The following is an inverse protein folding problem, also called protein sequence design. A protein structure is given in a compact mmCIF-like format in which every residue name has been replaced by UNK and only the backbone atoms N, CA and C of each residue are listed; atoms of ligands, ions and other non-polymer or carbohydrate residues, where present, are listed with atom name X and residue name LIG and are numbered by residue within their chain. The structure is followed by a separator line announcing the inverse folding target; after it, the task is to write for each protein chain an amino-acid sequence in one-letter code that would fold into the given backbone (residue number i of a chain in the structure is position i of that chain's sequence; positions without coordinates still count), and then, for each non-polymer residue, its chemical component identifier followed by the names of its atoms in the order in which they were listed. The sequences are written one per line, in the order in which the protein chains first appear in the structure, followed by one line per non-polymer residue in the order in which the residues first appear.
data_IF_222560715020
#
_entry.id   IF_222560715020
#
_cell.length_a   1.000
_cell.length_b   1.000
_cell.length_c   1.000
_cell.angle_alpha   90.00
_cell.angle_beta   90.00
_cell.angle_gamma   90.00
#
_symmetry.space_group_name_H-M   'P 1'
#
loop_
_entity.id
_entity.type
_entity.pdbx_description
1 polymer ?
#
# COMPACT_ATOMS: atom_id res chain seq x y z
N UNK A 1 -13.80 9.91 15.35
CA UNK A 1 -13.27 9.44 15.11
C UNK A 1 -12.58 8.53 16.44
N UNK A 2 -12.94 7.40 17.02
CA UNK A 2 -11.94 6.75 17.63
C UNK A 2 -10.47 6.84 17.14
N UNK A 3 -9.34 6.88 18.51
CA UNK A 3 -8.10 7.50 18.50
C UNK A 3 -7.30 6.24 17.98
N UNK A 4 -6.32 6.25 17.27
CA UNK A 4 -5.90 4.93 16.63
C UNK A 4 -4.99 4.62 17.74
N UNK A 5 -4.70 3.75 18.16
CA UNK A 5 -3.59 3.53 19.46
C UNK A 5 -2.69 2.58 19.24
N UNK A 6 -1.50 2.45 19.37
CA UNK A 6 -0.51 1.58 19.68
C UNK A 6 -1.00 0.57 21.02
N UNK A 7 -1.22 -0.61 21.19
CA UNK A 7 -1.80 -1.56 22.08
C UNK A 7 -0.33 -2.41 22.74
N UNK A 8 0.19 -2.39 21.56
CA UNK A 8 1.37 -3.75 21.85
C UNK A 8 2.48 -2.89 21.03
N UNK A 9 4.19 -3.01 21.91
CA UNK A 9 5.27 -2.87 20.34
C UNK A 9 6.33 -3.68 21.20
N UNK A 10 6.66 -4.95 20.17
CA UNK A 10 7.03 -6.02 20.70
C UNK A 10 8.22 -6.02 19.82
N UNK A 11 9.77 -5.84 19.97
CA UNK A 11 11.24 -6.42 19.40
C UNK A 11 10.88 -7.14 18.29
N UNK A 12 10.84 -7.05 17.55
CA UNK A 12 11.50 -7.90 15.58
C UNK A 12 12.88 -7.98 15.34
N UNK A 13 13.23 -9.95 14.93
CA UNK A 13 14.07 -9.93 14.17
C UNK A 13 14.46 -8.86 13.11
N UNK A 14 15.44 -8.16 13.41
CA UNK A 14 15.68 -7.42 11.34
C UNK A 14 17.05 -7.87 10.75
N UNK A 15 16.57 -7.76 10.02
CA UNK A 15 17.48 -8.58 8.54
C UNK A 15 18.57 -7.59 8.29
N UNK A 16 18.35 -6.47 8.84
CA UNK A 16 19.91 -5.28 8.61
C UNK A 16 19.96 -4.61 9.92
N UNK A 17 20.99 -4.29 10.12
CA UNK A 17 21.79 -4.31 11.37
C UNK A 17 21.41 -2.93 11.63
N UNK A 18 21.20 -1.85 10.69
CA UNK A 18 20.97 -0.70 10.33
C UNK A 18 19.39 0.15 10.47
N UNK A 19 18.75 -0.59 10.97
CA UNK A 19 17.14 -1.19 11.23
C UNK A 19 16.65 -1.64 12.28
N UNK A 20 15.78 -1.19 13.04
CA UNK A 20 15.11 -1.69 14.69
C UNK A 20 14.03 -1.84 13.38
N UNK A 21 13.68 -3.34 14.32
CA UNK A 21 11.68 -4.15 14.14
C UNK A 21 10.94 -4.30 15.04
N UNK A 22 9.94 -3.81 15.03
CA UNK A 22 8.64 -3.99 16.06
C UNK A 22 7.39 -4.87 15.34
N UNK A 23 7.01 -5.63 15.95
CA UNK A 23 5.78 -6.16 15.78
C UNK A 23 4.46 -5.10 16.65
N UNK A 24 3.72 -4.52 15.76
CA UNK A 24 2.70 -3.89 16.35
C UNK A 24 1.72 -4.25 16.61
N UNK A 25 0.84 -4.40 17.29
CA UNK A 25 -0.52 -4.43 17.71
C UNK A 25 -1.37 -3.22 18.03
N UNK A 26 -2.57 -3.05 17.08
CA UNK A 26 -2.65 -1.29 17.28
C UNK A 26 -4.72 -1.70 16.89
N UNK A 27 -4.92 -0.50 17.43
CA UNK A 27 -6.58 -0.58 17.16
C UNK A 27 -7.17 0.24 15.77
N UNK A 28 -7.64 -0.54 15.04
CA UNK A 28 -8.36 -0.19 13.79
C UNK A 28 -10.03 -0.71 13.59
N UNK A 29 -10.48 0.31 13.51
CA UNK A 29 -11.99 0.32 13.66
C UNK A 29 -12.87 -0.22 14.98
N UNK A 30 -12.24 -0.24 15.95
CA UNK A 30 -12.63 -1.71 16.64
C UNK A 30 -11.67 -3.05 17.12
N UNK A 31 -11.01 -3.11 15.82
CA UNK A 31 -10.27 -4.40 15.87
C UNK A 31 -8.65 -4.29 16.23
N UNK A 32 -8.63 -5.31 16.84
CA UNK A 32 -7.06 -5.44 16.82
C UNK A 32 -5.96 -5.84 15.70
N UNK A 33 -5.71 -5.44 15.11
CA UNK A 33 -5.03 -5.46 13.89
C UNK A 33 -3.19 -5.52 14.41
N UNK A 34 -2.80 -6.20 13.52
CA UNK A 34 -1.21 -6.04 13.31
C UNK A 34 -0.43 -5.58 12.59
N UNK A 35 0.85 -5.40 12.48
CA UNK A 35 1.55 -5.03 11.23
C UNK A 35 3.41 -4.64 11.78
N UNK A 36 4.38 -4.47 10.98
CA UNK A 36 5.67 -4.55 11.32
C UNK A 36 5.82 -3.18 11.13
N UNK A 37 6.70 -2.65 11.98
CA UNK A 37 7.37 -1.22 12.42
C UNK A 37 8.59 -1.44 12.32
N UNK A 38 9.53 -0.83 10.76
CA UNK A 38 10.44 -0.30 10.49
C UNK A 38 11.03 0.82 10.79
N UNK A 39 12.47 1.09 11.89
CA UNK A 39 12.87 2.52 11.98
C UNK A 39 14.51 2.42 11.64
N UNK A 40 14.93 2.98 10.57
CA UNK A 40 16.70 3.45 11.55
C UNK A 40 16.93 3.47 12.75
N UNK A 41 18.21 2.81 13.08
CA UNK A 41 19.09 2.52 13.97
C UNK A 41 19.15 3.90 14.72
N UNK A 42 19.68 4.82 13.43
CA UNK A 42 20.16 6.36 14.08
C UNK A 42 18.98 7.03 14.68
N UNK A 43 19.62 7.83 15.24
CA UNK A 43 18.65 8.82 15.84
C UNK A 43 17.97 9.63 14.70
N UNK A 44 16.99 10.69 15.03
CA UNK A 44 16.84 11.42 13.86
C UNK A 44 15.52 11.76 13.37
N UNK A 45 14.75 12.77 12.59
CA UNK A 45 13.58 12.70 12.22
C UNK A 45 13.82 12.67 10.68
N UNK A 46 12.32 11.61 10.26
CA UNK A 46 12.65 10.94 8.89
C UNK A 46 11.09 11.07 8.15
N UNK A 47 10.85 10.62 7.33
CA UNK A 47 10.01 10.83 6.42
C UNK A 47 9.16 9.00 6.90
N UNK A 48 8.20 9.69 6.73
CA UNK A 48 6.76 8.04 7.38
C UNK A 48 6.79 7.72 5.41
N UNK A 49 6.35 6.54 5.85
CA UNK A 49 6.04 5.41 4.50
C UNK A 49 5.29 4.26 5.16
N UNK A 50 3.86 4.21 4.28
CA UNK A 50 2.73 3.32 4.45
C UNK A 50 3.25 2.23 3.57
N UNK A 51 3.53 1.27 3.93
CA UNK A 51 3.74 -0.37 2.96
C UNK A 51 2.72 -0.72 3.17
N UNK A 52 1.76 -0.79 2.02
CA UNK A 52 0.49 -1.34 1.52
C UNK A 52 0.91 -2.97 0.80
N UNK A 53 0.72 -4.04 0.98
CA UNK A 53 0.85 -5.67 0.74
C UNK A 53 -0.61 -5.59 -0.19
N UNK A 54 0.48 -6.34 -1.41
CA UNK A 54 -0.64 -7.38 -1.92
C UNK A 54 -1.25 -8.71 -1.50
N UNK A 55 -1.77 -9.28 -2.05
CA UNK A 55 -2.34 -10.43 -2.11
C UNK A 55 -3.44 -10.53 -1.08
N UNK A 56 -3.92 -11.50 -0.28
CA UNK A 56 -4.82 -12.02 0.72
C UNK A 56 -4.16 -12.77 1.63
N UNK A 57 -4.80 -12.85 3.09
CA UNK A 57 -4.31 -14.23 3.96
C UNK A 57 -2.78 -13.96 3.93
N UNK A 58 -2.78 -15.71 3.95
CA UNK A 58 -1.26 -15.72 3.42
C UNK A 58 -0.10 -15.79 2.17
N UNK A 59 -0.86 -14.80 1.37
CA UNK A 59 -0.62 -14.73 0.07
C UNK A 59 0.69 -13.47 0.29
N UNK A 60 1.43 -13.00 -0.07
CA UNK A 60 1.85 -11.81 -0.53
C UNK A 60 2.32 -11.08 1.26
N UNK A 61 2.17 -12.09 1.96
CA UNK A 61 3.01 -11.50 3.31
C UNK A 61 4.24 -10.43 3.19
N UNK A 62 3.34 -9.34 4.44
CA UNK A 62 5.12 -8.23 4.28
C UNK A 62 6.38 -8.83 4.51
N UNK A 63 6.97 -9.22 4.23
CA UNK A 63 8.69 -9.48 4.36
C UNK A 63 9.55 -8.59 4.99
N UNK A 64 10.02 -8.47 6.19
CA UNK A 64 11.38 -7.81 7.13
C UNK A 64 12.11 -7.11 5.84
N UNK A 65 13.09 -7.75 5.21
CA UNK A 65 13.59 -7.43 4.64
C UNK A 65 13.69 -6.42 3.35
N UNK A 66 11.72 -6.67 3.26
CA UNK A 66 11.51 -5.93 2.25
C UNK A 66 11.47 -4.06 2.23
N UNK A 67 10.39 -4.42 4.21
CA UNK A 67 10.44 -3.00 4.90
C UNK A 67 11.74 -2.26 5.35
N UNK A 68 12.89 -3.21 5.34
CA UNK A 68 13.97 -2.54 6.03
C UNK A 68 15.04 -2.34 4.71
N UNK A 69 14.71 -2.78 3.47
CA UNK A 69 15.39 -2.52 2.36
C UNK A 69 14.56 -0.73 2.36
N UNK A 70 13.64 -0.36 2.66
CA UNK A 70 13.02 0.84 2.51
C UNK A 70 13.07 1.76 4.27
N UNK A 71 13.24 1.55 4.89
CA UNK A 71 13.83 1.97 6.10
C UNK A 71 15.46 2.22 6.34
N UNK A 72 16.07 1.73 5.77
CA UNK A 72 17.67 1.78 5.22
C UNK A 72 17.86 3.21 4.15
N UNK A 73 16.96 3.23 3.19
CA UNK A 73 16.50 4.70 2.75
C UNK A 73 16.45 5.99 3.44
N UNK A 74 15.95 6.00 4.80
CA UNK A 74 15.67 6.66 5.46
C UNK A 74 14.17 7.14 5.48
N UNK A 75 13.70 5.93 5.88
CA UNK A 75 12.18 6.17 6.38
C UNK A 75 11.70 5.38 7.52
N UNK A 76 11.07 5.90 8.22
CA UNK A 76 9.91 5.02 9.15
C UNK A 76 9.02 4.67 8.31
N UNK A 77 9.25 3.13 8.28
CA UNK A 77 8.30 2.08 7.12
C UNK A 77 7.09 1.19 8.26
N UNK A 78 6.00 1.75 7.80
CA UNK A 78 4.86 0.98 8.50
C UNK A 78 4.21 0.18 7.62
N UNK A 79 4.25 -1.28 7.77
CA UNK A 79 2.95 -1.89 7.27
C UNK A 79 2.34 -2.87 7.98
N UNK A 80 1.36 -2.95 7.75
CA UNK A 80 -0.14 -3.50 7.98
C UNK A 80 0.00 -4.76 7.60
N UNK A 81 -0.36 -6.05 8.36
CA UNK A 81 -0.71 -7.27 8.28
C UNK A 81 -2.00 -7.09 7.21
N UNK A 82 -3.03 -6.26 7.53
CA UNK A 82 -4.38 -6.47 7.82
C UNK A 82 -4.96 -7.47 9.13
N UNK A 83 -6.48 -7.25 8.91
CA UNK A 83 -7.69 -7.56 9.86
C UNK A 83 -7.53 -9.13 9.78
N UNK A 84 -7.62 -9.97 10.64
CA UNK A 84 -7.16 -11.78 10.37
C UNK A 84 -5.96 -12.35 10.22
N UNK A 85 -4.86 -11.20 10.45
CA UNK A 85 -3.54 -11.92 9.74
C UNK A 85 -2.89 -12.01 10.78
N UNK A 86 -2.23 -12.82 11.24
CA UNK A 86 -0.68 -13.49 12.69
C UNK A 86 -1.11 -12.93 13.21
N UNK A 87 -2.09 -13.54 13.99
CA UNK A 87 -3.59 -13.42 15.02
C UNK A 87 -3.75 -12.16 15.51
N UNK A 88 -4.04 -11.33 14.82
CA UNK A 88 -5.00 -9.67 14.50
C UNK A 88 -6.36 -10.33 14.26
N UNK A 89 -7.52 -9.83 14.67
CA UNK A 89 -9.16 -9.83 14.90
C UNK A 89 -9.34 -9.49 13.36
N UNK A 90 -10.92 -9.70 13.15
CA UNK A 90 -11.22 -9.95 11.99
C UNK A 90 -11.11 -10.90 10.41
N UNK A 91 -11.00 -10.19 9.83
CA UNK A 91 -10.95 -10.52 8.24
C UNK A 91 -11.10 -9.81 7.51
N UNK A 92 -9.82 -10.20 6.70
CA UNK A 92 -10.08 -9.55 5.12
C UNK A 92 -10.74 -9.87 4.00
N UNK A 93 -11.23 -8.36 3.94
CA UNK A 93 -12.43 -8.57 2.87
C UNK A 93 -12.42 -7.56 1.37
N UNK A 94 -10.74 -7.84 0.87
CA UNK A 94 -10.11 -7.87 -0.09
C UNK A 94 -10.54 -6.01 -0.57
N UNK A 95 -10.39 -5.20 0.18
CA UNK A 95 -10.59 -3.68 0.01
C UNK A 95 -11.46 -3.39 0.20
N UNK A 96 -12.42 -3.79 1.72
CA UNK A 96 -13.94 -3.34 1.75
C UNK A 96 -13.52 -2.53 3.37
N UNK A 97 -13.63 -3.79 3.98
CA UNK A 97 -13.60 -3.10 5.58
C UNK A 97 -11.84 -3.17 5.79
N UNK A 98 -11.87 -3.61 5.44
CA UNK A 98 -9.91 -3.88 5.33
C UNK A 98 -9.33 -2.31 5.26
N UNK A 99 -9.82 -1.60 4.57
CA UNK A 99 -8.84 0.03 4.23
C UNK A 99 -8.93 0.21 5.55
N UNK A 100 -9.62 0.25 6.81
CA UNK A 100 -9.70 0.72 7.51
C UNK A 100 -8.22 0.40 8.64
N UNK A 101 -7.57 -0.39 8.08
CA UNK A 101 -6.50 -1.08 8.59
C UNK A 101 -5.09 -0.40 8.16
N UNK A 102 -5.23 0.14 6.76
CA UNK A 102 -4.29 0.71 6.10
C UNK A 102 -4.56 2.33 6.53
N UNK A 103 -5.90 2.92 7.08
CA UNK A 103 -6.31 4.32 7.37
C UNK A 103 -5.85 4.60 8.74
N UNK A 104 -5.73 3.07 9.63
CA UNK A 104 -5.44 3.89 10.81
C UNK A 104 -3.72 3.32 11.32
N UNK A 105 -3.30 2.47 10.38
CA UNK A 105 -1.48 2.47 10.06
C UNK A 105 -1.14 4.04 9.67
N UNK A 106 -1.98 4.62 8.94
CA UNK A 106 -1.54 5.73 8.05
C UNK A 106 -1.65 7.02 9.73
N UNK A 107 -2.33 7.20 10.60
CA UNK A 107 -2.79 7.72 11.49
C UNK A 107 -1.44 7.47 12.78
N UNK A 108 -1.17 6.06 12.58
CA UNK A 108 -0.15 6.01 13.78
C UNK A 108 1.20 6.79 13.25
N UNK A 109 1.52 6.22 11.58
CA UNK A 109 2.58 6.53 11.07
C UNK A 109 3.12 8.00 11.09
N UNK A 110 2.02 9.18 10.88
CA UNK A 110 1.71 10.52 10.74
C UNK A 110 2.29 11.05 12.71
N UNK A 111 1.50 9.93 13.75
CA UNK A 111 1.28 10.37 14.79
C UNK A 111 2.97 10.21 15.56
N UNK A 112 4.22 9.20 14.37
CA UNK A 112 5.35 8.81 15.25
C UNK A 112 5.90 9.70 15.77
N UNK A 113 6.70 9.87 16.98
CA UNK A 113 7.97 10.84 17.36
C UNK A 113 8.94 11.07 16.29
N UNK A 114 9.27 10.06 15.56
CA UNK A 114 10.75 10.07 14.37
C UNK A 114 10.05 10.39 12.74
N UNK A 115 8.63 10.79 12.94
CA UNK A 115 8.37 11.33 11.90
C UNK A 115 8.07 12.35 11.59
N UNK A 116 8.59 13.25 10.36
CA UNK A 116 8.38 14.59 10.22
C UNK A 116 6.87 14.91 10.27
N UNK A 117 6.25 15.71 10.85
CA UNK A 117 5.25 16.60 10.77
C UNK A 117 3.90 15.20 9.64
N UNK A 118 3.51 16.04 8.58
CA UNK A 118 2.65 15.04 7.93
C UNK A 118 3.43 14.07 6.58
N UNK A 119 4.56 14.26 6.57
CA UNK A 119 5.38 13.59 5.50
C UNK A 119 5.39 12.03 5.76
N UNK A 120 4.03 11.63 5.10
CA UNK A 120 3.89 10.32 5.06
C UNK A 120 3.60 9.82 3.45
N UNK A 121 4.30 9.41 3.03
CA UNK A 121 4.04 8.53 1.25
C UNK A 121 3.74 7.45 1.61
N UNK A 122 2.62 6.71 0.91
CA UNK A 122 1.42 5.63 0.59
C UNK A 122 2.47 5.09 -0.24
N UNK A 123 2.80 3.64 -0.26
CA UNK A 123 3.21 2.95 -1.47
C UNK A 123 2.75 1.38 -0.87
N UNK A 124 1.85 1.22 -2.44
CA UNK A 124 1.31 -0.20 -2.83
C UNK A 124 1.44 -1.03 -3.58
N UNK A 125 1.81 -2.21 -3.78
CA UNK A 125 2.17 -3.45 -4.39
C UNK A 125 1.20 -3.93 -4.66
N UNK A 126 1.07 -4.70 -5.66
CA UNK A 126 -0.11 -5.41 -6.37
C UNK A 126 -1.56 -5.03 -5.79
N UNK A 127 -2.59 -6.06 -5.24
CA UNK A 127 -3.84 -5.70 -4.68
C UNK A 127 -3.58 -4.14 -3.43
N UNK A 128 -2.11 -4.02 -3.46
CA UNK A 128 -1.74 -2.94 -2.24
C UNK A 128 -1.74 -1.14 -2.81
N UNK A 129 -2.07 -1.51 -4.54
CA UNK A 129 -2.35 -0.40 -5.14
C UNK A 129 -3.79 0.24 -5.01
N UNK A 130 -4.67 -0.45 -4.46
CA UNK A 130 -6.26 -0.18 -4.58
C UNK A 130 -6.02 0.42 -3.24
N UNK A 131 -5.50 -0.33 -2.07
CA UNK A 131 -5.43 0.67 -0.96
C UNK A 131 -4.75 1.84 -0.73
N UNK A 132 -3.34 1.98 -1.26
CA UNK A 132 -2.70 2.81 -1.90
C UNK A 132 -3.51 4.09 -2.31
N UNK A 133 -4.54 4.14 -3.55
CA UNK A 133 -5.00 5.32 -3.95
C UNK A 133 -6.22 5.81 -2.95
N UNK A 134 -7.36 4.29 -2.27
CA UNK A 134 -7.79 4.70 -1.48
C UNK A 134 -7.29 4.98 -0.07
N UNK A 135 -6.08 5.12 0.22
CA UNK A 135 -5.41 5.92 1.35
C UNK A 135 -5.59 7.04 0.62
N UNK A 136 -4.63 7.43 -0.10
CA UNK A 136 -3.97 8.79 -0.68
C UNK A 136 -5.39 9.44 -1.02
N UNK A 137 -6.73 9.06 -1.08
CA UNK A 137 -8.41 9.81 -1.15
C UNK A 137 -8.65 10.15 -0.18
N UNK A 138 -8.11 9.47 0.94
CA UNK A 138 -8.71 9.59 2.40
C UNK A 138 -7.92 10.97 2.74
N UNK A 139 -6.52 10.84 2.99
CA UNK A 139 -5.41 11.45 3.14
C UNK A 139 -4.78 12.29 2.15
N UNK A 140 -6.07 13.63 2.03
CA UNK A 140 -5.80 14.73 0.95
C UNK A 140 -4.22 15.26 0.85
N UNK A 141 -3.68 15.22 2.41
CA UNK A 141 -2.55 15.79 2.81
C UNK A 141 -1.41 14.51 2.98
N UNK A 142 -1.57 13.45 2.25
CA UNK A 142 -0.27 12.65 2.46
C UNK A 142 0.96 12.89 1.28
N UNK A 143 1.82 12.61 1.72
CA UNK A 143 3.01 13.39 0.72
C UNK A 143 3.33 12.78 -0.60
N UNK A 144 2.91 11.74 -0.54
CA UNK A 144 2.59 11.14 -2.38
C UNK A 144 1.98 9.69 -2.01
N UNK A 145 1.51 9.18 -3.39
CA UNK A 145 1.29 7.94 -3.71
C UNK A 145 2.03 6.81 -4.37
N UNK A 146 2.45 6.08 -4.15
CA UNK A 146 3.09 4.95 -5.44
C UNK A 146 2.62 3.87 -5.44
N UNK A 147 2.41 3.47 -6.80
CA UNK A 147 1.35 1.99 -7.08
C UNK A 147 2.39 1.32 -7.70
N UNK A 148 3.08 -0.10 -7.33
CA UNK A 148 3.90 -0.82 -8.02
C UNK A 148 3.07 -2.03 -8.25
N UNK A 149 3.10 -2.32 -9.26
CA UNK A 149 2.51 -3.57 -10.46
C UNK A 149 1.09 -3.37 -9.48
N UNK A 150 0.36 -2.01 -9.41
CA UNK A 150 -0.99 -2.05 -8.77
C UNK A 150 -2.49 -1.99 -9.33
N UNK A 151 -2.82 -2.85 -8.70
CA UNK A 151 -4.52 -3.15 -9.01
C UNK A 151 -4.96 -1.64 -8.39
N UNK A 152 -5.94 -0.98 -9.82
CA UNK A 152 -6.28 -0.19 -9.66
C UNK A 152 -8.20 0.22 -10.01
N UNK A 153 -8.67 -1.24 -10.50
CA UNK A 153 -9.82 -1.77 -10.75
C UNK A 153 -10.37 -3.55 -10.44
N UNK A 154 -11.42 -3.21 -9.37
CA UNK A 154 -11.40 -4.18 -8.76
C UNK A 154 -12.24 -5.14 -9.98
N UNK A 155 -13.27 -4.42 -11.14
CA UNK A 155 -13.85 -5.24 -11.94
C UNK A 155 -12.96 -5.72 -12.98
N UNK A 156 -11.77 -5.42 -13.70
CA UNK A 156 -10.95 -5.33 -14.43
C UNK A 156 -10.35 -7.07 -13.63
N UNK A 157 -9.89 -6.59 -12.81
CA UNK A 157 -9.13 -8.12 -11.43
C UNK A 157 -10.08 -9.13 -11.80
N UNK A 158 -11.40 -9.20 -11.54
CA UNK A 158 -12.51 -10.36 -11.31
C UNK A 158 -12.41 -10.83 -13.15
N UNK A 159 -12.33 -9.88 -13.94
CA UNK A 159 -12.09 -10.53 -15.50
C UNK A 159 -11.30 -11.30 -15.65
N UNK A 160 -9.76 -10.58 -15.63
CA UNK A 160 -8.45 -11.04 -16.12
C UNK A 160 -8.15 -12.44 -14.81
N UNK A 161 -8.06 -12.07 -13.03
CA UNK A 161 -8.08 -13.50 -12.80
C UNK A 161 -9.00 -14.52 -12.10
N UNK A 162 -9.33 -15.36 -13.52
CA UNK A 162 -10.10 -16.35 -12.99
C UNK A 162 -9.68 -17.03 -12.03
N UNK A 163 -8.59 -17.20 -11.53
CA UNK A 163 -8.42 -17.95 -10.55
C UNK A 163 -8.65 -17.43 -9.02
N UNK A 164 -8.74 -15.97 -8.97
CA UNK A 164 -9.24 -15.48 -8.05
C UNK A 164 -10.51 -15.20 -7.87
N UNK A 165 -11.57 -15.58 -9.13
CA UNK A 165 -13.37 -15.44 -8.43
C UNK A 165 -13.94 -15.86 -7.68
N UNK A 166 -13.36 -17.26 -7.13
CA UNK A 166 -13.96 -17.87 -6.32
C UNK A 166 -13.46 -16.93 -5.03
N UNK A 167 -12.62 -17.05 -4.57
CA UNK A 167 -12.18 -15.85 -3.84
C UNK A 167 -12.75 -14.47 -3.59
N UNK A 168 -13.12 -13.44 -4.47
CA UNK A 168 -13.52 -12.65 -4.90
C UNK A 168 -14.66 -12.89 -4.92
N UNK A 169 -16.21 -13.39 -5.06
CA UNK A 169 -17.07 -13.49 -4.89
C UNK A 169 -17.66 -13.56 -3.26
N UNK A 170 -16.90 -14.72 -2.60
CA UNK A 170 -17.07 -15.28 -1.45
C UNK A 170 -16.42 -13.97 -0.30
N UNK A 171 -15.65 -12.99 -0.45
CA UNK A 171 -15.32 -11.75 0.14
C UNK A 171 -16.03 -10.48 0.12
N UNK A 172 -16.39 -10.50 -1.24
CA UNK A 172 -16.84 -9.22 -1.83
C UNK A 172 -18.66 -9.69 -1.72
N UNK A 173 -18.72 -10.47 -2.14
CA UNK A 173 -20.47 -10.96 -1.91
C UNK A 173 -21.29 -10.92 -2.93
N UNK A 174 -20.44 -11.38 -4.58
CA UNK A 174 -20.93 -11.44 -5.26
C UNK A 174 -20.00 -11.14 -7.19
N UNK A 175 -20.43 -11.43 -8.31
CA UNK A 175 -19.15 -10.55 -9.10
C UNK A 175 -19.76 -9.26 -9.65
N UNK A 176 -19.17 -8.44 -10.52
CA UNK A 176 -19.15 -7.33 -11.14
C UNK A 176 -20.40 -7.20 -11.69
N UNK A 177 -20.97 -7.96 -11.84
CA UNK A 177 -22.58 -8.17 -12.10
C UNK A 177 -23.83 -8.33 -11.19
N UNK A 178 -23.81 -8.99 -9.80
CA UNK A 178 -24.40 -9.28 -9.34
C UNK A 178 -23.95 -8.78 -7.65
N UNK A 179 -22.90 -7.73 -8.05
CA UNK A 179 -22.39 -6.55 -6.47
C UNK A 179 -22.06 -5.74 -7.01
N UNK A 180 -22.50 -4.92 -8.06
CA UNK A 180 -21.94 -3.85 -8.65
C UNK A 180 -21.15 -2.78 -7.60
N UNK A 181 -22.35 -2.54 -7.11
CA UNK A 181 -21.69 -1.39 -5.91
C UNK A 181 -20.80 -1.76 -4.97
N UNK A 182 -20.44 -2.96 -4.62
CA UNK A 182 -18.88 -3.39 -3.51
C UNK A 182 -18.15 -3.35 -4.35
N UNK A 183 -18.16 -3.51 -5.94
CA UNK A 183 -16.76 -3.46 -6.78
C UNK A 183 -16.39 -1.94 -6.95
N UNK A 184 -17.70 -1.17 -7.50
CA UNK A 184 -17.31 -0.26 -7.58
C UNK A 184 -16.54 0.77 -6.33
N UNK A 185 -17.19 0.36 -4.97
CA UNK A 185 -16.28 0.71 -3.44
C UNK A 185 -15.58 0.30 -3.51
N UNK A 186 -14.90 -0.63 -3.93
CA UNK A 186 -13.17 -1.35 -4.00
C UNK A 186 -12.25 -0.85 -4.71
N UNK A 187 -13.08 0.29 -5.94
CA UNK A 187 -12.46 1.08 -7.56
C UNK A 187 -12.00 2.21 -7.18
N UNK A 188 -10.77 2.24 -6.11
CA UNK A 188 -10.64 4.44 -6.62
C UNK A 188 -10.79 4.88 -7.70
N UNK A 189 -10.50 4.36 -8.82
CA UNK A 189 -11.02 5.13 -10.14
C UNK A 189 -12.20 5.89 -10.33
N UNK A 190 -13.11 5.96 -9.34
CA UNK A 190 -14.60 6.29 -9.28
C UNK A 190 -14.27 7.56 -8.73
N UNK A 191 -13.48 7.68 -7.82
CA UNK A 191 -13.01 9.07 -6.59
C UNK A 191 -11.82 9.66 -6.84
N UNK A 192 -11.22 9.41 -7.98
CA UNK A 192 -9.34 9.89 -8.34
C UNK A 192 -9.76 11.54 -8.20
N UNK A 193 -11.06 12.24 -8.28
CA UNK A 193 -11.31 13.41 -8.75
C UNK A 193 -10.62 14.42 -6.84
N UNK A 194 -11.10 13.41 -5.90
CA UNK A 194 -10.92 13.52 -4.27
C UNK A 194 -9.33 13.45 -4.02
N UNK A 195 -8.51 12.62 -5.08
CA UNK A 195 -7.01 12.52 -4.65
C UNK A 195 -5.78 13.80 -4.68
N UNK A 196 -5.56 14.13 -3.69
CA UNK A 196 -4.56 15.56 -4.33
C UNK A 196 -3.00 15.27 -3.86
N UNK A 197 -2.28 14.37 -3.18
CA UNK A 197 -0.95 13.53 -3.06
C UNK A 197 -0.74 13.58 -4.62
N UNK A 198 0.92 13.70 -5.16
CA UNK A 198 1.50 13.44 -6.44
C UNK A 198 1.59 12.21 -6.91
N UNK A 199 1.21 11.20 -7.50
CA UNK A 199 1.20 9.79 -7.30
C UNK A 199 2.48 9.27 -8.72
N UNK A 200 2.72 8.37 -8.67
CA UNK A 200 3.82 7.38 -9.25
C UNK A 200 3.70 5.79 -9.24
N UNK A 201 3.48 5.97 -10.92
CA UNK A 201 2.92 4.51 -11.26
C UNK A 201 4.35 3.70 -11.85
N UNK A 202 4.89 2.59 -11.08
CA UNK A 202 5.45 1.36 -11.49
C UNK A 202 4.99 0.42 -12.05
N UNK A 203 5.45 0.13 -13.43
CA UNK A 203 4.50 -1.32 -13.64
C UNK A 203 5.81 -2.05 -14.85
N UNK A 204 5.87 -3.39 -14.67
CA UNK A 204 5.97 -3.95 -15.76
C UNK A 204 4.96 -3.99 -16.95
N UNK A 205 5.79 -4.07 -18.36
CA UNK A 205 4.80 -4.00 -19.49
C UNK A 205 4.45 -6.26 -19.41
N UNK A 206 5.08 -6.83 -18.91
CA UNK A 206 4.98 -8.04 -19.23
C UNK A 206 4.42 -8.74 -17.76
N UNK A 207 3.91 -8.11 -16.94
CA UNK A 207 2.92 -7.94 -15.72
C UNK A 207 2.01 -8.71 -16.32
N UNK A 208 2.04 -10.82 -15.63
CA UNK A 208 0.96 -11.39 -15.81
C UNK A 208 -0.01 -11.74 -14.73
N UNK A 209 0.42 -11.11 -13.54
CA UNK A 209 -0.50 -10.99 -12.43
C UNK A 209 -1.83 -9.81 -12.37
N UNK A 210 -0.84 -8.56 -12.31
CA UNK A 210 -1.82 -7.76 -12.81
C UNK A 210 -1.63 -6.56 -13.95
N UNK A 211 -2.11 -7.23 -14.81
CA UNK A 211 -1.88 -6.58 -16.19
C UNK A 211 -2.14 -5.23 -16.40
N UNK A 212 -0.70 -4.39 -17.54
CA UNK A 212 -0.20 -2.99 -17.45
C UNK A 212 -1.47 -2.45 -17.71
N UNK A 213 -2.86 -2.67 -18.54
CA UNK A 213 -3.96 -2.20 -18.13
C UNK A 213 -4.78 -1.81 -16.96
N UNK A 214 -4.34 -1.51 -15.72
CA UNK A 214 -4.30 -0.97 -14.52
C UNK A 214 -3.83 -0.08 -14.59
N UNK A 215 -2.54 0.14 -15.07
CA UNK A 215 -1.75 1.12 -14.71
C UNK A 215 -2.24 2.33 -15.96
N UNK A 216 -2.70 2.06 -17.00
CA UNK A 216 -2.90 3.00 -18.07
C UNK A 216 -4.09 3.31 -18.01
N UNK A 217 -5.72 2.84 -17.28
CA UNK A 217 -6.78 3.16 -17.09
C UNK A 217 -6.57 4.15 -15.89
N UNK A 218 -5.36 4.12 -15.15
CA UNK A 218 -4.88 4.97 -13.80
C UNK A 218 -5.16 6.17 -14.15
N UNK A 219 -3.33 6.23 -14.89
CA UNK A 219 -2.83 7.45 -15.57
C UNK A 219 -3.62 8.39 -16.85
N UNK A 220 -4.57 7.67 -17.35
CA UNK A 220 -5.26 8.02 -18.20
C UNK A 220 -6.66 8.87 -17.70
N UNK A 221 -6.86 8.00 -16.20
CA UNK A 221 -7.98 8.80 -15.17
C UNK A 221 -7.72 10.45 -14.75
N UNK A 222 -6.33 9.67 -14.32
CA UNK A 222 -5.31 10.77 -13.60
C UNK A 222 -4.81 12.01 -14.16
N UNK A 223 -4.67 11.91 -15.66
CA UNK A 223 -4.10 12.90 -16.58
C UNK A 223 -5.50 13.86 -17.33
N UNK A 224 -6.51 12.90 -16.93
CA UNK A 224 -7.85 13.26 -17.03
C UNK A 224 -8.23 14.64 -16.24
N UNK A 225 -8.49 14.41 -15.30
CA UNK A 225 -8.58 15.24 -13.44
C UNK A 225 -7.27 16.29 -13.83
N UNK A 226 -6.15 16.02 -14.65
CA UNK A 226 -5.30 17.27 -14.45
C UNK A 226 -4.60 16.91 -12.48
N UNK A 227 -4.35 15.74 -12.28
CA UNK A 227 -3.30 15.53 -11.34
C UNK A 227 -2.29 15.09 -11.46
N UNK A 228 -1.31 15.66 -10.71
CA UNK A 228 -0.06 14.91 -10.82
C UNK A 228 0.05 14.08 -10.62
N UNK A 229 0.63 13.12 -11.91
CA UNK A 229 1.02 11.91 -12.03
C UNK A 229 2.39 11.62 -13.01
N UNK A 230 3.55 10.67 -12.26
CA UNK A 230 4.47 10.04 -13.43
C UNK A 230 3.94 8.88 -13.21
N UNK A 231 5.10 8.22 -14.75
CA UNK A 231 5.23 6.87 -14.50
C UNK A 231 6.32 6.23 -15.18
N UNK A 232 6.59 5.18 -14.31
CA UNK A 232 7.53 4.49 -14.47
C UNK A 232 7.46 3.02 -15.08
N UNK A 233 7.30 2.98 -16.93
CA UNK A 233 7.17 1.58 -17.33
C UNK A 233 8.31 0.56 -17.58
N UNK A 234 8.10 -0.49 -17.42
CA UNK A 234 9.34 -1.49 -17.94
C UNK A 234 8.98 -2.56 -18.74
N UNK A 235 9.58 -2.48 -20.20
CA UNK A 235 9.15 -3.22 -21.32
C UNK A 235 9.20 -4.73 -21.12
N UNK A 236 10.52 -5.29 -20.74
CA UNK A 236 10.75 -6.47 -20.39
C UNK A 236 10.57 -7.17 -19.11
N UNK A 237 10.02 -6.46 -18.06
CA UNK A 237 10.28 -6.79 -16.80
C UNK A 237 8.40 -7.38 -16.71
N UNK A 238 7.81 -8.69 -15.46
CA UNK A 238 6.82 -8.99 -15.22
C UNK A 238 6.41 -8.35 -13.70
N UNK A 239 5.59 -8.97 -12.87
CA UNK A 239 5.21 -8.38 -11.98
C UNK A 239 5.96 -8.63 -10.66
N UNK A 240 7.36 -9.53 -10.49
CA UNK A 240 8.48 -9.52 -9.39
C UNK A 240 9.58 -9.17 -10.58
N UNK A 241 10.19 -7.67 -10.06
CA UNK A 241 11.56 -7.45 -10.70
C UNK A 241 12.63 -7.71 -10.13
N UNK A 242 13.76 -8.08 -11.34
CA UNK A 242 14.56 -8.70 -11.33
C UNK A 242 15.62 -8.47 -10.08
N UNK A 243 16.36 -9.06 -9.33
CA UNK A 243 16.76 -8.49 -8.14
C UNK A 243 17.57 -6.63 -7.92
N UNK A 244 18.35 -6.96 -8.56
CA UNK A 244 19.39 -5.81 -9.19
C UNK A 244 18.42 -4.50 -9.59
N UNK A 245 17.52 -5.22 -10.70
CA UNK A 245 16.54 -3.79 -11.06
C UNK A 245 15.54 -3.47 -9.74
N UNK A 246 15.01 -4.20 -8.60
CA UNK A 246 14.49 -4.11 -7.83
C UNK A 246 15.43 -3.47 -6.28
N UNK A 247 16.62 -3.48 -6.53
CA UNK A 247 16.85 -2.20 -5.74
C UNK A 247 17.31 -1.17 -6.52
N UNK A 248 17.55 -0.91 -7.56
CA UNK A 248 17.77 0.71 -7.79
C UNK A 248 16.40 1.30 -8.12
N UNK A 249 15.13 0.57 -8.25
CA UNK A 249 13.97 1.25 -8.40
C UNK A 249 13.58 1.54 -7.04
N UNK A 250 13.83 0.86 -6.03
CA UNK A 250 13.53 1.11 -4.58
C UNK A 250 14.06 2.15 -4.82
N UNK A 251 15.49 2.56 -4.65
CA UNK A 251 16.61 3.76 -4.49
C UNK A 251 15.79 4.76 -5.16
N UNK A 252 16.01 4.79 -6.46
CA UNK A 252 15.23 6.16 -7.35
C UNK A 252 13.67 6.42 -7.02
N UNK A 253 12.56 5.44 -6.22
CA UNK A 253 11.63 5.62 -5.83
C UNK A 253 11.40 7.06 -4.28
N UNK A 254 12.45 6.07 -3.79
CA UNK A 254 13.11 6.81 -2.56
C UNK A 254 12.96 8.30 -2.76
N UNK A 255 13.88 8.03 -3.53
CA UNK A 255 14.19 9.87 -4.15
C UNK A 255 13.55 10.67 -4.80
N UNK A 256 12.59 10.15 -5.57
CA UNK A 256 11.15 10.33 -6.01
C UNK A 256 10.18 10.66 -4.97
N UNK A 257 10.19 10.21 -4.10
CA UNK A 257 8.88 10.21 -2.73
C UNK A 257 9.52 11.55 -1.80
N UNK A 258 11.32 11.63 -1.66
CA UNK A 258 11.53 12.73 -0.80
C UNK A 258 11.49 14.01 -1.86
N UNK A 259 11.53 14.15 -2.87
CA UNK A 259 11.37 15.85 -3.68
C UNK A 259 9.52 15.72 -4.10
N UNK A 260 8.94 14.59 -3.97
CA UNK A 260 7.24 14.94 -4.40
C UNK A 260 6.66 15.64 -2.83
N UNK A 261 6.92 15.24 -2.10
CA UNK A 261 6.49 15.56 -0.43
C UNK A 261 7.55 17.21 0.00
N UNK A 262 8.05 18.18 -0.98
CA UNK A 262 8.46 19.30 -0.80
C UNK A 262 7.45 20.48 -2.14
#
# INVERSE_FOLDING_TARGET
MEKTQILDKIPFPSPNPNVNMYLITYLSAGLRVKGLLAEPVQAGVYEGMLYLRGGIKNVGMVRPARIGQFASEGFVVFAPFYRGNRGGEGNEDFAGEDREDAFAAFELLRSHPSVAGSRVHIFGFSRGGVMALLTGIRYEDAASVVTWGGVSDMALTYVERKDLRRMMKRVIGGSPKTAAEEFEYRTPLYELDKLQPPVLIIHGLRDENVSIEHAYRLEKRLVALQKHVETWYFEHVNHYFPPALNRKIVHDLCIWMKKAGT
#
